data_IF_564209599320
#
_entry.id   IF_564209599320
#
_cell.length_a   1.000
_cell.length_b   1.000
_cell.length_c   1.000
_cell.angle_alpha   90.00
_cell.angle_beta   90.00
_cell.angle_gamma   90.00
#
_symmetry.space_group_name_H-M   'P 1'
#
loop_
_entity.id
_entity.type
_entity.pdbx_description
1 polymer ?
#
# COMPACT_ATOMS: atom_id res chain seq x y z
N UNK A 1 10.36 -35.73 -78.46
CA UNK A 1 9.95 -35.41 -79.10
C UNK A 1 8.44 -36.49 -77.60
N UNK A 2 7.32 -36.03 -78.05
CA UNK A 2 6.27 -36.72 -77.25
C UNK A 2 5.43 -37.63 -78.24
N UNK A 3 4.78 -38.62 -77.97
CA UNK A 3 3.55 -38.50 -77.61
C UNK A 3 2.40 -38.99 -76.76
N UNK A 4 1.77 -38.21 -75.93
CA UNK A 4 0.29 -38.76 -76.09
C UNK A 4 -0.31 -39.90 -75.53
N UNK A 5 -0.66 -39.69 -74.44
CA UNK A 5 -2.49 -40.14 -73.91
C UNK A 5 -3.26 -39.72 -72.92
N UNK A 6 -4.47 -39.47 -73.05
CA UNK A 6 -5.32 -38.59 -71.91
C UNK A 6 -5.93 -40.20 -71.10
N UNK A 7 -6.38 -39.84 -70.35
CA UNK A 7 -8.01 -40.03 -69.74
C UNK A 7 -8.00 -39.10 -68.41
N UNK A 8 -8.90 -38.19 -68.61
CA UNK A 8 -10.00 -37.98 -66.75
C UNK A 8 -11.37 -38.68 -67.04
N UNK A 9 -11.86 -38.86 -66.44
CA UNK A 9 -12.26 -38.05 -65.00
C UNK A 9 -12.83 -39.43 -64.05
N UNK A 10 -12.57 -39.00 -62.53
CA UNK A 10 -13.83 -39.42 -61.63
C UNK A 10 -13.85 -38.48 -60.76
N UNK A 11 -14.99 -38.29 -60.33
CA UNK A 11 -15.76 -37.16 -59.83
C UNK A 11 -15.73 -37.72 -58.55
N UNK A 12 -15.69 -37.09 -57.41
CA UNK A 12 -16.22 -36.98 -56.03
C UNK A 12 -15.90 -35.57 -55.54
N UNK A 13 -16.83 -34.67 -55.68
CA UNK A 13 -17.13 -33.77 -54.44
C UNK A 13 -17.93 -34.05 -53.45
N UNK A 14 -17.30 -33.95 -52.15
CA UNK A 14 -18.56 -33.34 -51.67
C UNK A 14 -17.34 -32.32 -50.35
N UNK A 15 -18.36 -31.08 -50.21
CA UNK A 15 -19.05 -29.98 -49.00
C UNK A 15 -17.56 -29.31 -49.12
N UNK A 16 -18.17 -27.89 -49.34
CA UNK A 16 -17.97 -26.60 -48.79
C UNK A 16 -18.17 -26.83 -47.19
N UNK A 17 -17.12 -27.12 -46.03
CA UNK A 17 -17.47 -26.12 -44.89
C UNK A 17 -16.74 -25.00 -44.97
N UNK A 18 -17.53 -23.80 -45.14
CA UNK A 18 -16.95 -22.43 -44.89
C UNK A 18 -16.69 -22.28 -43.39
N UNK A 19 -15.68 -22.21 -42.78
CA UNK A 19 -15.51 -22.38 -41.42
C UNK A 19 -15.08 -20.88 -41.24
N UNK A 20 -16.57 -19.80 -41.17
CA UNK A 20 -16.52 -18.72 -40.29
C UNK A 20 -16.12 -18.88 -39.10
N UNK A 21 -15.03 -18.65 -38.54
CA UNK A 21 -14.40 -18.31 -37.47
C UNK A 21 -15.01 -16.56 -36.96
N UNK A 22 -15.82 -16.89 -36.06
CA UNK A 22 -16.03 -15.37 -35.63
C UNK A 22 -15.49 -15.12 -34.09
N UNK A 23 -14.28 -14.57 -34.52
CA UNK A 23 -13.26 -13.81 -33.79
C UNK A 23 -14.29 -13.11 -32.59
N UNK A 24 -14.58 -13.48 -31.97
CA UNK A 24 -15.35 -12.41 -30.50
C UNK A 24 -13.70 -12.02 -29.74
N UNK A 25 -13.91 -10.82 -30.40
CA UNK A 25 -12.46 -10.20 -29.07
C UNK A 25 -12.80 -10.03 -28.08
N UNK A 26 -12.49 -11.08 -26.85
CA UNK A 26 -12.91 -10.56 -25.71
C UNK A 26 -12.35 -9.30 -25.01
N UNK A 27 -12.81 -7.88 -25.72
CA UNK A 27 -12.09 -6.90 -24.75
C UNK A 27 -12.56 -6.80 -23.74
N UNK A 28 -11.15 -7.30 -22.25
CA UNK A 28 -11.55 -7.21 -21.30
C UNK A 28 -11.24 -5.37 -21.23
N UNK A 29 -12.83 -4.93 -21.10
CA UNK A 29 -12.73 -3.77 -20.09
C UNK A 29 -11.91 -4.26 -19.09
N UNK A 30 -10.68 -2.70 -19.08
CA UNK A 30 -10.20 -2.37 -17.69
C UNK A 30 -11.34 -1.33 -16.94
N UNK A 31 -12.32 -1.60 -16.01
CA UNK A 31 -13.03 -1.53 -15.37
C UNK A 31 -11.54 -0.40 -14.21
N UNK A 32 -11.35 0.40 -14.45
CA UNK A 32 -10.43 1.24 -13.72
C UNK A 32 -10.97 1.21 -11.87
N UNK A 33 -10.59 0.23 -10.98
CA UNK A 33 -11.15 0.26 -9.82
C UNK A 33 -11.31 1.64 -9.29
N UNK A 34 -12.45 1.67 -8.18
CA UNK A 34 -12.54 3.22 -7.85
C UNK A 34 -11.38 3.57 -7.30
N UNK A 35 -11.01 4.74 -7.51
CA UNK A 35 -9.34 5.25 -7.41
C UNK A 35 -9.43 5.19 -6.02
N UNK A 36 -9.02 3.80 -5.00
CA UNK A 36 -8.92 3.69 -3.80
C UNK A 36 -8.22 4.86 -3.38
N UNK A 37 -8.12 5.26 -1.70
CA UNK A 37 -7.42 6.22 -0.96
C UNK A 37 -5.99 5.30 -1.67
N UNK A 38 -4.92 5.88 -2.34
CA UNK A 38 -3.72 5.59 -2.09
C UNK A 38 -2.34 6.52 -1.50
N UNK A 39 -1.81 6.22 -0.72
CA UNK A 39 -0.71 7.05 -0.02
C UNK A 39 0.17 7.76 -1.05
N UNK A 40 0.52 6.13 -1.93
CA UNK A 40 1.55 6.78 -2.81
C UNK A 40 3.41 7.36 -2.18
N UNK A 41 3.39 6.83 -1.18
CA UNK A 41 4.90 7.16 -0.78
C UNK A 41 5.74 7.04 -0.94
N UNK A 42 5.98 5.71 -1.97
CA UNK A 42 7.23 5.60 -2.93
C UNK A 42 7.76 4.17 -2.24
N UNK A 43 7.04 3.89 -1.43
CA UNK A 43 7.38 2.14 -0.51
C UNK A 43 6.43 1.81 -0.78
N UNK A 44 6.45 0.44 -0.71
CA UNK A 44 5.15 -0.26 -1.14
C UNK A 44 4.91 -1.39 0.49
N UNK A 45 5.73 -1.06 1.33
CA UNK A 45 5.45 -1.57 2.60
C UNK A 45 5.32 -0.44 3.33
N UNK A 46 5.48 0.29 3.57
CA UNK A 46 5.04 2.05 3.98
C UNK A 46 3.41 1.86 3.55
N UNK A 47 3.02 1.82 2.43
CA UNK A 47 1.77 2.09 2.16
C UNK A 47 0.71 1.37 2.79
N UNK A 48 1.37 -0.70 2.43
CA UNK A 48 0.92 -1.56 3.06
C UNK A 48 0.24 -0.85 4.93
N UNK A 49 1.38 -0.42 5.75
CA UNK A 49 1.24 -0.16 6.92
C UNK A 49 -0.03 0.49 7.42
N UNK A 50 0.14 1.99 6.35
CA UNK A 50 -0.69 3.16 6.58
C UNK A 50 -2.31 2.48 6.54
N UNK A 51 -2.40 1.45 5.17
CA UNK A 51 -4.25 1.03 5.03
C UNK A 51 -4.50 -0.14 6.45
N UNK A 52 -2.94 -0.84 7.07
CA UNK A 52 -3.50 -1.27 8.58
C UNK A 52 -3.56 -0.08 9.74
N UNK A 53 -3.06 1.35 9.48
CA UNK A 53 -3.33 2.47 10.23
C UNK A 53 -4.45 3.06 10.30
N UNK A 54 -5.51 2.90 9.35
CA UNK A 54 -6.53 3.53 8.85
C UNK A 54 -7.47 2.64 9.48
N UNK A 55 -7.17 1.00 9.27
CA UNK A 55 -8.05 0.48 10.00
C UNK A 55 -7.93 0.32 11.70
N UNK A 56 -6.93 0.30 12.38
CA UNK A 56 -6.71 0.70 13.54
C UNK A 56 -7.22 2.18 13.88
N UNK A 57 -7.33 3.19 13.56
CA UNK A 57 -7.71 4.76 13.60
C UNK A 57 -8.69 4.64 13.56
N UNK A 58 -9.84 3.93 12.15
CA UNK A 58 -11.25 3.83 12.24
C UNK A 58 -11.66 3.25 13.24
N UNK A 59 -11.28 1.80 13.94
CA UNK A 59 -11.76 1.22 14.67
C UNK A 59 -11.61 1.89 16.01
N UNK A 60 -10.30 2.20 16.53
CA UNK A 60 -9.90 2.18 17.78
C UNK A 60 -9.15 4.44 18.14
N UNK A 61 -10.23 4.73 17.84
CA UNK A 61 -10.48 6.47 17.32
C UNK A 61 -9.43 7.47 18.52
N UNK A 62 -10.42 6.99 19.72
CA UNK A 62 -9.58 7.46 20.91
C UNK A 62 -8.27 7.08 21.01
N UNK A 63 -7.87 5.58 21.29
CA UNK A 63 -6.70 5.48 21.32
C UNK A 63 -6.09 5.63 20.22
N UNK A 64 -6.08 6.21 19.00
CA UNK A 64 -5.00 6.62 18.08
C UNK A 64 -4.48 7.72 18.17
N UNK A 65 -5.81 8.82 18.30
CA UNK A 65 -5.53 10.30 19.04
C UNK A 65 -4.46 10.10 19.67
N UNK A 66 -4.52 9.10 21.51
CA UNK A 66 -3.69 9.04 22.03
C UNK A 66 -2.00 8.59 21.89
N UNK A 67 -1.82 8.23 21.24
CA UNK A 67 -0.30 7.40 20.83
C UNK A 67 -0.08 8.98 19.65
N UNK A 68 -1.09 9.75 18.77
CA UNK A 68 -0.20 10.86 18.18
C UNK A 68 0.45 11.63 19.10
N UNK A 69 -0.35 12.07 20.36
CA UNK A 69 -0.54 13.08 21.31
C UNK A 69 1.22 12.78 21.88
N UNK A 70 0.78 11.21 22.43
CA UNK A 70 2.47 10.76 23.56
C UNK A 70 3.11 10.91 22.77
N UNK A 71 3.39 10.08 21.28
CA UNK A 71 4.59 9.26 20.66
C UNK A 71 4.98 10.45 19.34
N UNK A 72 3.91 11.09 18.50
CA UNK A 72 4.21 12.03 17.80
C UNK A 72 4.42 13.68 18.02
N UNK A 73 4.07 13.59 19.19
CA UNK A 73 4.24 15.54 20.25
C UNK A 73 2.99 15.73 19.22
N UNK A 74 1.84 15.46 19.12
CA UNK A 74 0.51 16.21 18.16
C UNK A 74 -0.31 16.67 19.17
N UNK A 75 -0.38 17.63 18.94
CA UNK A 75 -1.31 18.67 19.56
C UNK A 75 -2.68 17.78 19.43
N UNK A 76 -3.75 17.24 20.70
CA UNK A 76 -4.76 16.56 20.51
C UNK A 76 -5.88 17.14 19.40
N UNK A 77 -6.13 18.53 19.61
CA UNK A 77 -7.50 19.44 18.74
C UNK A 77 -6.97 19.30 17.23
N UNK A 78 -5.30 19.69 17.29
CA UNK A 78 -4.72 19.21 16.01
C UNK A 78 -5.37 17.61 14.87
N UNK A 79 -4.96 17.43 15.92
CA UNK A 79 -5.60 15.52 15.86
C UNK A 79 -6.65 15.35 15.22
N UNK A 80 -7.62 15.69 16.18
CA UNK A 80 -9.38 15.49 16.23
C UNK A 80 -9.71 16.58 15.02
N UNK A 81 -9.33 17.69 14.96
CA UNK A 81 -9.88 18.36 13.59
C UNK A 81 -9.44 17.93 12.60
N UNK A 82 -8.33 17.26 12.67
CA UNK A 82 -7.63 17.04 10.84
C UNK A 82 -8.52 15.56 10.29
N UNK A 83 -9.08 15.15 11.31
CA UNK A 83 -9.76 13.91 10.80
C UNK A 83 -10.96 13.88 10.71
N UNK A 84 -11.57 15.61 11.64
CA UNK A 84 -13.02 15.67 11.06
C UNK A 84 -13.14 16.28 9.98
N UNK A 85 -11.98 16.80 9.59
CA UNK A 85 -12.24 17.43 7.32
C UNK A 85 -11.86 16.33 6.73
N UNK A 86 -11.61 14.65 7.10
CA UNK A 86 -11.82 13.26 6.34
C UNK A 86 -10.71 12.95 6.08
N UNK A 87 -9.58 13.51 6.58
CA UNK A 87 -8.27 12.77 6.61
C UNK A 87 -8.54 11.40 6.74
N UNK A 88 -7.66 10.54 6.32
CA UNK A 88 -7.22 9.04 6.94
C UNK A 88 -6.71 8.70 7.97
N UNK A 89 -6.80 8.22 9.16
CA UNK A 89 -5.56 7.84 10.06
C UNK A 89 -4.16 7.79 9.85
N UNK A 90 -3.93 6.90 8.68
CA UNK A 90 -2.56 6.51 7.89
C UNK A 90 -2.32 8.20 7.36
N UNK A 91 -3.42 8.88 6.99
CA UNK A 91 -2.24 10.50 6.77
C UNK A 91 -1.74 10.98 7.66
N UNK A 92 -2.66 11.23 8.77
CA UNK A 92 -2.19 11.81 10.12
C UNK A 92 -1.35 11.54 10.46
N UNK A 93 -1.34 9.76 10.47
CA UNK A 93 0.00 9.37 11.48
C UNK A 93 1.21 9.26 10.84
N UNK A 94 0.97 9.59 9.55
CA UNK A 94 2.43 9.51 8.37
C UNK A 94 2.84 10.91 8.16
N UNK A 95 2.15 11.92 8.76
CA UNK A 95 2.26 13.44 8.48
C UNK A 95 2.91 13.63 9.74
N UNK A 96 2.43 13.02 10.56
CA UNK A 96 2.81 13.59 12.32
C UNK A 96 4.23 12.55 12.43
N UNK A 97 4.51 11.62 11.91
CA UNK A 97 5.95 10.66 12.07
C UNK A 97 7.00 11.01 11.39
N UNK A 98 6.63 11.19 10.10
CA UNK A 98 7.32 12.66 9.06
C UNK A 98 7.89 13.75 9.99
N UNK A 99 7.19 14.22 10.40
CA UNK A 99 7.59 15.59 11.09
C UNK A 99 8.16 15.22 12.32
N UNK A 100 7.56 14.01 12.89
CA UNK A 100 8.92 13.87 14.12
C UNK A 100 10.04 13.42 13.40
N UNK A 101 10.43 12.27 12.51
CA UNK A 101 11.90 12.08 12.07
C UNK A 101 12.79 13.44 11.52
N UNK A 102 11.94 14.48 10.61
CA UNK A 102 12.53 15.39 10.44
C UNK A 102 12.81 16.43 11.68
N UNK A 103 12.57 16.74 12.99
CA UNK A 103 12.38 17.49 13.59
C UNK A 103 11.12 18.87 13.61
N UNK A 104 10.44 18.58 13.13
CA UNK A 104 9.49 19.45 12.95
C UNK A 104 8.16 19.02 13.16
N UNK A 105 7.02 20.49 13.71
CA UNK A 105 6.08 20.38 14.46
C UNK A 105 4.94 19.62 13.24
N UNK A 106 4.13 18.75 13.42
CA UNK A 106 3.25 17.89 12.93
C UNK A 106 2.41 18.62 11.58
N UNK A 107 2.34 19.74 12.32
CA UNK A 107 0.86 21.10 11.70
C UNK A 107 1.61 21.09 10.30
N UNK A 108 3.37 21.67 10.25
CA UNK A 108 3.76 21.59 9.11
C UNK A 108 3.51 20.24 8.07
N UNK A 109 3.85 19.49 8.64
CA UNK A 109 3.51 18.91 7.54
C UNK A 109 2.16 18.36 7.09
N UNK A 110 1.16 18.58 7.33
CA UNK A 110 -0.52 19.37 7.60
C UNK A 110 -0.36 19.93 6.61
N UNK A 111 -0.13 21.07 6.73
CA UNK A 111 -0.10 22.21 6.25
C UNK A 111 0.85 21.70 4.54
N UNK A 112 1.79 21.11 4.14
CA UNK A 112 2.38 20.80 3.40
C UNK A 112 1.83 19.55 2.12
N UNK A 113 0.81 18.75 3.27
CA UNK A 113 0.46 18.16 2.52
C UNK A 113 -1.03 19.01 1.92
N UNK A 114 -2.02 19.91 2.55
CA UNK A 114 -3.00 20.81 2.38
C UNK A 114 -2.99 21.70 1.04
N UNK A 115 -1.54 21.97 1.13
CA UNK A 115 -1.02 22.75 0.04
C UNK A 115 -1.42 22.74 -1.45
N UNK A 116 -0.19 20.80 -1.64
CA UNK A 116 -0.53 20.24 -2.72
C UNK A 116 0.06 18.88 -2.06
N UNK A 117 -0.89 17.52 -2.96
CA UNK A 117 -1.12 16.25 -2.96
C UNK A 117 -1.09 15.74 -4.12
N UNK A 118 -1.84 16.00 -4.93
CA UNK A 118 -2.26 15.48 -6.02
C UNK A 118 -1.17 14.16 -6.73
N UNK A 119 -0.28 14.30 -6.17
CA UNK A 119 1.08 13.56 -6.86
C UNK A 119 1.43 12.24 -5.28
N UNK A 120 0.79 12.41 -4.52
CA UNK A 120 0.52 11.80 -2.96
C UNK A 120 2.14 11.53 -2.43
N UNK A 121 1.85 10.75 -1.42
CA UNK A 121 3.45 11.13 -0.40
C UNK A 121 4.39 11.11 -0.69
N UNK A 122 4.89 10.45 -1.41
CA UNK A 122 6.07 10.37 -2.88
C UNK A 122 6.50 11.89 -2.83
N UNK A 123 6.06 12.71 -3.52
CA UNK A 123 6.18 14.54 -3.38
C UNK A 123 6.26 15.19 -2.75
N UNK A 124 5.31 14.77 -1.43
CA UNK A 124 5.38 16.19 -0.07
C UNK A 124 6.53 15.27 0.86
N UNK A 125 6.99 14.11 0.80
CA UNK A 125 8.15 14.04 1.30
C UNK A 125 9.80 14.41 0.47
N UNK A 126 9.86 14.32 -0.96
CA UNK A 126 10.48 15.25 -1.30
C UNK A 126 11.04 16.08 -0.90
N UNK A 127 9.52 17.00 -1.09
CA UNK A 127 9.98 18.81 -0.59
C UNK A 127 10.52 18.92 0.90
N UNK A 128 10.25 17.96 1.14
CA UNK A 128 10.66 17.84 2.30
C UNK A 128 11.91 17.06 3.32
N UNK A 129 12.61 16.58 2.11
CA UNK A 129 13.93 16.21 2.20
C UNK A 129 14.31 14.51 2.94
N UNK A 130 12.39 14.15 3.29
CA UNK A 130 12.66 12.87 3.50
C UNK A 130 11.38 11.96 2.65
N UNK A 131 12.38 11.53 1.35
CA UNK A 131 12.16 10.10 0.71
C UNK A 131 12.55 9.02 0.81
N UNK A 132 12.05 7.93 0.27
CA UNK A 132 12.71 6.76 0.49
C UNK A 132 14.05 6.93 0.37
N UNK A 133 15.24 6.31 0.91
CA UNK A 133 16.28 5.99 0.89
C UNK A 133 17.32 7.51 1.73
N UNK A 134 16.17 8.14 2.32
CA UNK A 134 16.76 8.54 3.42
C UNK A 134 17.46 8.56 4.94
N UNK A 135 18.16 8.66 5.71
CA UNK A 135 18.27 8.34 7.03
C UNK A 135 17.30 8.97 7.54
N UNK A 136 16.79 9.74 7.55
CA UNK A 136 15.06 10.10 8.21
C UNK A 136 13.84 9.13 7.96
N UNK A 137 13.87 8.66 6.41
CA UNK A 137 13.28 7.92 6.26
C UNK A 137 12.96 6.44 6.90
N UNK A 138 14.35 6.08 6.52
CA UNK A 138 14.74 5.01 8.05
C UNK A 138 14.01 4.91 9.24
N UNK A 139 14.23 5.99 9.98
CA UNK A 139 13.62 6.58 11.27
C UNK A 139 12.33 6.13 11.07
N UNK A 140 12.06 6.89 9.99
CA UNK A 140 10.68 6.58 10.27
C UNK A 140 9.96 5.15 9.86
N UNK A 141 10.51 3.96 9.51
CA UNK A 141 10.18 3.08 8.99
C UNK A 141 10.31 2.26 10.41
N UNK A 142 11.34 2.44 11.82
CA UNK A 142 11.21 1.82 12.76
C UNK A 142 10.55 2.73 13.57
N UNK A 143 9.79 4.16 13.06
CA UNK A 143 9.03 4.33 13.92
C UNK A 143 7.60 3.34 14.19
N UNK A 144 7.17 3.10 12.84
CA UNK A 144 5.89 2.07 12.66
C UNK A 144 6.30 0.93 13.41
N UNK A 145 7.44 0.00 13.52
CA UNK A 145 7.41 -1.06 14.43
C UNK A 145 7.68 -0.74 16.03
N UNK A 146 7.40 0.28 16.79
CA UNK A 146 7.45 0.89 17.61
C UNK A 146 6.23 1.27 17.91
N UNK A 147 5.24 1.66 17.07
CA UNK A 147 3.52 1.64 16.79
C UNK A 147 2.73 0.73 17.29
N UNK A 148 3.32 -0.23 16.20
CA UNK A 148 2.58 -1.29 16.06
C UNK A 148 2.68 -2.44 17.08
N UNK A 149 4.06 -2.14 18.41
CA UNK A 149 4.10 -3.21 19.09
C UNK A 149 3.44 -2.08 20.31
N UNK A 150 3.25 -1.11 20.94
CA UNK A 150 1.85 -0.56 21.36
C UNK A 150 0.50 -0.90 21.60
N UNK A 151 0.31 -0.97 19.97
CA UNK A 151 -0.66 -1.60 19.66
C UNK A 151 -1.24 -2.93 19.48
N UNK A 152 -0.17 -3.62 20.54
CA UNK A 152 -0.25 -5.11 20.33
C UNK A 152 -0.82 -5.84 18.73
N UNK A 153 -0.55 -5.15 17.52
CA UNK A 153 -0.91 -5.57 16.38
C UNK A 153 0.34 -6.39 15.57
N UNK A 154 0.46 -7.27 14.52
CA UNK A 154 1.12 -8.20 13.99
C UNK A 154 1.91 -6.93 13.14
N UNK A 155 2.98 -7.01 12.62
CA UNK A 155 4.00 -6.21 12.13
C UNK A 155 4.50 -7.08 11.17
N UNK A 156 4.69 -7.38 9.61
CA UNK A 156 5.69 -7.89 9.08
C UNK A 156 6.69 -6.82 8.54
N UNK A 157 7.61 -7.22 8.96
CA UNK A 157 8.80 -6.36 8.60
C UNK A 157 9.59 -6.17 7.42
N UNK A 158 10.15 -5.44 6.56
CA UNK A 158 10.54 -4.81 5.43
C UNK A 158 11.98 -6.13 5.47
N UNK A 159 12.33 -5.87 4.12
CA UNK A 159 14.25 -6.64 3.98
C UNK A 159 15.25 -5.79 4.66
N UNK A 160 14.79 -4.48 4.39
CA UNK A 160 15.73 -3.45 5.12
C UNK A 160 15.87 -3.60 7.02
N UNK A 161 14.91 -3.83 7.14
CA UNK A 161 13.93 -3.48 9.05
C UNK A 161 14.72 -4.69 9.25
N UNK A 162 14.39 -6.21 8.99
CA UNK A 162 14.42 -6.88 9.26
C UNK A 162 16.01 -7.01 9.64
N UNK A 163 16.94 -7.11 8.41
CA UNK A 163 18.23 -6.81 8.87
C UNK A 163 18.81 -6.06 9.83
N UNK A 164 18.33 -5.17 9.90
CA UNK A 164 18.50 -3.89 10.78
C UNK A 164 18.10 -4.10 12.43
N UNK A 165 17.54 -5.53 12.79
CA UNK A 165 17.20 -5.79 13.77
C UNK A 165 16.12 -7.47 13.69
N UNK A 166 17.72 -8.25 13.52
CA UNK A 166 17.26 -9.59 13.74
C UNK A 166 16.44 -10.36 15.06
N UNK A 167 15.61 -10.35 14.64
CA UNK A 167 14.42 -11.05 15.92
C UNK A 167 13.36 -10.62 16.36
N UNK A 168 13.21 -9.35 15.93
CA UNK A 168 11.63 -8.21 15.79
C UNK A 168 10.63 -9.03 15.08
N UNK A 169 10.61 -9.60 14.09
CA UNK A 169 9.42 -9.62 12.73
C UNK A 169 9.17 -11.56 13.23
N UNK A 170 9.16 -11.96 14.58
CA UNK A 170 8.14 -13.37 14.70
C UNK A 170 7.06 -13.12 15.31
N UNK A 171 5.76 -12.54 15.26
CA UNK A 171 4.58 -12.61 16.55
C UNK A 171 3.49 -12.91 15.72
N UNK A 172 3.82 -14.09 15.32
CA UNK A 172 2.71 -15.08 14.71
C UNK A 172 2.43 -15.92 15.45
N UNK A 173 3.48 -16.88 16.05
CA UNK A 173 3.80 -18.14 16.39
C UNK A 173 3.67 -18.40 17.87
N UNK A 174 3.93 -17.64 19.04
CA UNK A 174 3.82 -17.88 20.83
C UNK A 174 2.08 -17.96 20.96
N UNK A 175 1.28 -16.77 19.96
CA UNK A 175 0.08 -17.54 21.00
C UNK A 175 -0.84 -18.80 20.88
N UNK A 176 -0.54 -19.94 19.94
CA UNK A 176 -1.00 -20.74 20.48
C UNK A 176 -0.21 -22.27 21.06
N UNK A 177 0.80 -22.20 21.88
CA UNK A 177 1.57 -23.15 22.79
C UNK A 177 1.40 -22.97 24.19
N UNK A 178 0.26 -22.51 24.87
CA UNK A 178 -0.35 -21.96 26.30
C UNK A 178 -1.62 -23.12 27.08
N UNK A 179 -2.03 -23.85 26.37
CA UNK A 179 -3.11 -24.21 26.77
C UNK A 179 -2.22 -25.92 27.31
N UNK A 180 -1.68 -26.26 28.15
CA UNK A 180 -1.74 -27.63 28.56
C UNK A 180 -1.61 -27.50 30.45
N UNK A 181 -3.21 -27.80 30.81
CA UNK A 181 -3.36 -29.40 31.91
C UNK A 181 -2.35 -29.15 32.72
N UNK A 182 -2.72 -28.89 33.87
CA UNK A 182 -3.21 -29.46 34.79
C UNK A 182 -3.97 -28.66 36.37
#
# INVERSE_FOLDING_TARGET
MKPISSLVPSMLRPAAFALAAVLFSLQAFAVDPPKGWEPRTGDAWVDRQLEDVNRYGDRYREAFVDELVRYQSTPRELAEETLAQGWKPGDLYYACAMAQSIGQPCRNVVAEWNRDHEQGWLDVGKRLGIAPGSAQFGELKRGFAASYERWARPLTLDAESRKASPGRGKTDASAKGGRRTR
#
